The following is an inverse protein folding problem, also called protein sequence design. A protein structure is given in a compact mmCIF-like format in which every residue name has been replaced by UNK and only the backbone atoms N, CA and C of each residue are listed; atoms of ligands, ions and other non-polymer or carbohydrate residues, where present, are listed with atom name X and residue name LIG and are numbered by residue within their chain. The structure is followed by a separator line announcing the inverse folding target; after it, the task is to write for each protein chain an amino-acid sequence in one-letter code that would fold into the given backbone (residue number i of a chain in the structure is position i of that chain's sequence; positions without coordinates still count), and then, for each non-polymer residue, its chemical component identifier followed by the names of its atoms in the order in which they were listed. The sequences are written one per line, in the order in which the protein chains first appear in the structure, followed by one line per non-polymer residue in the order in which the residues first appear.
data_IF_209072297479
#
_entry.id   IF_209072297479
#
_cell.length_a   1.000
_cell.length_b   1.000
_cell.length_c   1.000
_cell.angle_alpha   90.00
_cell.angle_beta   90.00
_cell.angle_gamma   90.00
#
_symmetry.space_group_name_H-M   'P 1'
#
loop_
_entity.id
_entity.type
_entity.pdbx_description
1 polymer ?
#
# COMPACT_ATOMS: atom_id res chain seq x y z
N UNK A 1 -14.07 4.81 12.74
CA UNK A 1 -15.06 5.19 11.60
C UNK A 1 -14.53 4.89 10.08
N UNK A 2 -14.78 4.36 9.44
CA UNK A 2 -14.63 3.92 7.63
C UNK A 2 -13.80 4.87 7.13
N UNK A 3 -12.62 5.06 7.18
CA UNK A 3 -12.21 6.51 6.25
C UNK A 3 -12.87 5.70 4.45
N UNK A 4 -12.96 6.77 4.19
CA UNK A 4 -13.73 6.21 2.52
C UNK A 4 -12.48 5.71 1.61
N UNK A 5 -12.12 4.98 1.69
CA UNK A 5 -11.25 4.32 0.23
C UNK A 5 -11.95 3.79 -0.99
N UNK A 6 -13.05 4.57 -1.47
CA UNK A 6 -13.93 4.37 -2.47
C UNK A 6 -13.01 4.99 -4.01
N UNK A 7 -11.95 5.95 -3.63
CA UNK A 7 -11.49 6.29 -4.21
C UNK A 7 -10.47 5.52 -5.08
N UNK A 8 -9.72 4.57 -4.45
CA UNK A 8 -8.75 4.12 -4.54
C UNK A 8 -9.08 2.82 -6.03
N UNK A 9 -9.04 2.78 -7.12
CA UNK A 9 -9.74 1.85 -7.74
C UNK A 9 -9.04 0.18 -7.83
N UNK A 10 -7.41 0.28 -7.43
CA UNK A 10 -7.15 -0.97 -7.70
C UNK A 10 -7.24 -1.75 -6.25
N UNK A 11 -7.26 -2.98 -6.27
CA UNK A 11 -7.82 -4.00 -4.84
C UNK A 11 -6.54 -3.58 -4.23
N UNK A 12 -5.27 -3.98 -4.51
CA UNK A 12 -4.15 -4.17 -3.76
C UNK A 12 -3.85 -2.84 -3.52
N UNK A 13 -3.84 -1.91 -3.98
CA UNK A 13 -3.12 -0.78 -3.67
C UNK A 13 -4.19 -0.27 -2.45
N UNK A 14 -5.29 -0.45 -2.13
CA UNK A 14 -6.65 0.02 -1.45
C UNK A 14 -5.73 -0.55 -0.14
N UNK A 15 -5.62 -2.10 -0.37
CA UNK A 15 -5.57 -3.14 0.58
C UNK A 15 -3.51 -2.67 1.22
N UNK A 16 -2.80 -2.19 0.46
CA UNK A 16 -1.95 -2.05 1.29
C UNK A 16 -1.92 -0.36 1.53
N UNK A 17 -2.32 0.37 1.25
CA UNK A 17 -2.78 1.37 1.84
C UNK A 17 -3.41 1.55 3.34
N UNK A 18 -4.72 0.77 3.02
CA UNK A 18 -5.57 0.47 4.24
C UNK A 18 -4.58 -0.37 5.53
N UNK A 19 -3.84 -1.30 5.26
CA UNK A 19 -2.91 -1.87 5.82
C UNK A 19 -1.93 -1.24 6.40
N UNK A 20 -1.63 -0.19 6.10
CA UNK A 20 -0.11 0.74 6.36
C UNK A 20 -0.73 1.71 7.03
N UNK A 21 -2.10 2.16 7.08
CA UNK A 21 -3.13 2.97 7.99
C UNK A 21 -2.89 2.18 9.10
N UNK A 22 -3.38 1.58 9.30
CA UNK A 22 -3.94 0.76 10.46
C UNK A 22 -2.86 0.35 11.32
N UNK A 23 -1.70 -0.32 10.42
CA UNK A 23 -0.65 -0.31 11.29
C UNK A 23 0.22 0.61 11.94
N UNK A 24 -0.15 1.93 11.57
CA UNK A 24 0.51 3.28 11.82
C UNK A 24 -0.71 3.58 13.17
N UNK A 25 -1.78 3.13 13.12
CA UNK A 25 -2.92 3.58 13.80
C UNK A 25 -2.28 2.84 15.09
N UNK A 26 -1.76 1.63 15.20
CA UNK A 26 -1.78 0.58 16.24
C UNK A 26 -0.45 0.95 16.98
N UNK A 27 0.24 1.97 16.53
CA UNK A 27 1.29 2.33 16.85
C UNK A 27 2.77 1.55 16.31
N UNK A 28 2.77 1.33 15.36
CA UNK A 28 4.37 0.22 14.24
C UNK A 28 4.48 1.59 13.45
N UNK A 29 6.03 1.26 14.26
CA UNK A 29 6.80 2.68 12.90
C UNK A 29 6.82 2.67 11.98
N UNK A 30 7.03 3.49 10.74
CA UNK A 30 6.92 3.26 9.11
C UNK A 30 7.84 2.70 8.58
N UNK A 31 8.56 2.09 8.95
CA UNK A 31 9.64 1.32 8.23
C UNK A 31 9.12 -0.16 8.51
N UNK A 32 8.61 -0.61 9.84
CA UNK A 32 8.03 -1.69 10.48
C UNK A 32 6.89 -1.93 9.59
N UNK A 33 5.79 -1.21 9.34
CA UNK A 33 4.85 -0.68 8.22
C UNK A 33 4.92 -0.95 6.92
N UNK A 34 5.77 -0.45 6.27
CA UNK A 34 6.37 -0.75 4.94
C UNK A 34 6.56 -2.21 5.15
N UNK A 35 7.80 -3.24 5.65
CA UNK A 35 8.14 -4.15 5.45
C UNK A 35 6.68 -5.18 5.62
N UNK A 36 6.37 -4.65 6.38
CA UNK A 36 4.62 -5.51 6.41
C UNK A 36 4.17 -5.29 5.47
N UNK A 37 3.91 -4.49 5.06
CA UNK A 37 2.71 -4.20 3.65
C UNK A 37 3.62 -4.98 2.55
N UNK A 38 5.03 -4.53 2.11
CA UNK A 38 5.92 -5.12 1.51
C UNK A 38 5.97 -6.89 1.50
N UNK A 39 5.16 -7.48 2.35
CA UNK A 39 5.27 -8.82 2.47
C UNK A 39 4.14 -9.46 2.15
N UNK A 40 2.69 -8.44 2.70
CA UNK A 40 1.19 -8.54 2.54
C UNK A 40 1.32 -8.33 0.95
N UNK A 41 1.57 -7.37 -0.01
CA UNK A 41 1.50 -7.42 -1.73
C UNK A 41 2.43 -8.66 -1.78
N UNK A 42 3.72 -9.16 -1.46
CA UNK A 42 4.07 -10.42 -1.88
C UNK A 42 3.53 -12.13 -1.66
N UNK A 43 2.57 -11.70 -1.07
CA UNK A 43 1.79 -13.16 -0.40
C UNK A 43 0.92 -13.32 -1.25
N UNK A 44 0.19 -12.30 -1.47
CA UNK A 44 -0.96 -11.92 -2.97
C UNK A 44 0.07 -12.15 -4.35
N UNK A 45 0.66 -11.48 -4.66
CA UNK A 45 1.50 -11.82 -5.74
C UNK A 45 3.03 -12.06 -5.49
N UNK A 46 3.29 -13.78 -5.79
CA UNK A 46 4.48 -14.05 -5.60
C UNK A 46 5.35 -14.13 -6.74
N UNK A 47 4.68 -13.73 -7.61
CA UNK A 47 5.39 -13.69 -8.97
C UNK A 47 6.03 -12.20 -9.15
N UNK A 48 6.21 -11.07 -7.72
CA UNK A 48 6.53 -9.92 -8.18
C UNK A 48 8.01 -10.07 -7.39
N UNK A 49 8.96 -9.34 -8.08
CA UNK A 49 10.01 -9.33 -7.28
C UNK A 49 10.16 -8.63 -5.86
N UNK A 50 11.20 -8.74 -4.84
CA UNK A 50 11.20 -7.62 -3.89
C UNK A 50 11.41 -6.47 -4.49
N UNK A 51 12.26 -6.10 -5.31
CA UNK A 51 12.64 -4.89 -5.37
C UNK A 51 11.46 -3.97 -6.23
N UNK A 52 10.58 -4.69 -6.54
CA UNK A 52 9.12 -4.56 -7.28
C UNK A 52 7.84 -4.08 -6.32
N UNK A 53 8.21 -5.14 -5.11
CA UNK A 53 7.04 -4.67 -4.50
C UNK A 53 7.46 -3.74 -3.49
N UNK A 54 8.64 -3.35 -3.26
CA UNK A 54 9.27 -2.40 -2.43
C UNK A 54 8.67 -1.05 -3.58
N UNK A 55 9.25 -1.51 -4.54
CA UNK A 55 8.72 0.08 -5.42
C UNK A 55 7.28 0.30 -5.30
N UNK A 56 6.39 -0.34 -5.84
CA UNK A 56 5.24 -0.35 -5.90
C UNK A 56 4.61 0.35 -4.25
N UNK A 57 4.66 -0.83 -3.28
CA UNK A 57 4.51 -0.31 -2.30
C UNK A 57 5.05 1.43 -1.30
N UNK A 58 6.45 1.87 -1.93
CA UNK A 58 6.57 2.63 -1.51
C UNK A 58 5.65 4.29 -2.07
N UNK A 59 5.67 3.93 -3.75
CA UNK A 59 5.53 5.00 -4.12
C UNK A 59 3.30 5.37 -3.82
N UNK A 60 3.00 3.80 -2.84
CA UNK A 60 1.57 4.09 -3.18
C UNK A 60 0.95 4.83 -1.50
N UNK A 61 2.45 4.36 -0.81
CA UNK A 61 2.42 5.40 0.41
C UNK A 61 2.59 6.30 0.38
N UNK A 62 3.58 7.06 -0.25
CA UNK A 62 4.03 8.48 -0.58
C UNK A 62 2.64 9.30 -1.36
N UNK A 63 2.13 8.34 -2.04
CA UNK A 63 1.53 9.19 -2.90
C UNK A 63 -0.20 9.19 -2.03
N UNK A 64 -0.60 7.70 -1.57
CA UNK A 64 -1.76 8.43 -0.48
C UNK A 64 -1.66 8.47 1.04
N UNK A 65 -0.40 8.41 1.42
CA UNK A 65 -0.26 8.30 2.96
C UNK A 65 0.65 10.26 3.22
N UNK A 66 1.47 10.27 2.51
CA UNK A 66 2.75 11.32 2.81
C UNK A 66 1.55 12.70 2.52
N UNK A 67 1.15 12.31 0.72
CA UNK A 67 0.95 13.73 -0.33
C UNK A 67 -0.56 13.74 0.27
N UNK A 68 -1.09 12.84 0.52
CA UNK A 68 -2.91 12.41 0.60
C UNK A 68 -3.21 12.69 -0.50
N UNK A 69 -2.99 12.02 -1.87
CA UNK A 69 -3.68 13.12 -3.01
C UNK A 69 -4.55 11.19 -3.37
N UNK A 70 -5.66 11.71 -3.94
CA UNK A 70 -6.84 10.63 -4.50
C UNK A 70 -6.62 10.48 -6.15
N UNK A 71 -5.85 11.05 -6.73
CA UNK A 71 -4.90 10.89 -7.73
C UNK A 71 -4.81 9.19 -8.40
N UNK A 72 -4.68 8.77 -9.61
CA UNK A 72 -4.17 7.34 -9.77
C UNK A 72 -3.10 7.40 -9.68
N UNK A 73 -2.53 6.07 -9.63
CA UNK A 73 -1.04 5.49 -9.00
C UNK A 73 -0.63 4.63 -10.68
N UNK A 74 0.85 4.56 -10.52
CA UNK A 74 1.40 3.49 -11.04
C UNK A 74 0.61 2.29 -10.18
N UNK A 75 -0.42 1.15 -10.59
CA UNK A 75 -0.36 0.22 -9.53
C UNK A 75 0.29 -1.41 -10.28
N UNK A 76 -0.06 -2.21 -9.79
CA UNK A 76 0.32 -3.97 -10.65
C UNK A 76 -0.82 -4.23 -11.60
N UNK A 77 -0.44 -4.92 -12.63
CA UNK A 77 -1.19 -5.33 -13.36
C UNK A 77 -1.63 -6.55 -13.31
N UNK A 78 -2.46 -6.45 -12.19
CA UNK A 78 -3.33 -7.53 -11.70
C UNK A 78 -4.35 -7.51 -11.86
N UNK A 79 -5.48 -8.76 -12.29
CA UNK A 79 -7.01 -8.89 -12.45
C UNK A 79 -7.99 -8.61 -10.99
#
# INVERSE_FOLDING_TARGET
MGHDFSHISRRCERAVVTAYRELREVGNDDFSSFRACTTLYRVHHPEASVTEARRLVSEWIDHHVIREDIGPTDGCACD
#
